data_IF_360436588933
#
_entry.id   IF_360436588933
#
_cell.length_a   1.000
_cell.length_b   1.000
_cell.length_c   1.000
_cell.angle_alpha   90.00
_cell.angle_beta   90.00
_cell.angle_gamma   90.00
#
_symmetry.space_group_name_H-M   'P 1'
#
loop_
_entity.id
_entity.type
_entity.pdbx_description
1 polymer ?
#
# COMPACT_ATOMS: atom_id res chain seq x y z
N UNK A 1 29.63 -24.74 -21.43
CA UNK A 1 29.26 -22.87 -20.79
C UNK A 1 28.02 -23.36 -19.66
N UNK A 2 27.70 -23.43 -18.78
CA UNK A 2 26.46 -23.10 -18.48
C UNK A 2 25.92 -21.77 -18.33
N UNK A 3 25.09 -21.00 -19.15
CA UNK A 3 24.42 -19.72 -18.88
C UNK A 3 23.78 -19.74 -17.19
N UNK A 4 24.24 -18.79 -16.76
CA UNK A 4 24.26 -18.50 -15.32
C UNK A 4 22.56 -17.73 -15.54
N UNK A 5 21.97 -18.31 -15.40
CA UNK A 5 20.15 -17.88 -14.77
C UNK A 5 20.23 -16.49 -13.98
N UNK A 6 20.99 -15.55 -14.75
CA UNK A 6 20.95 -13.84 -13.63
C UNK A 6 19.14 -14.10 -13.06
N UNK A 7 18.73 -14.33 -12.19
CA UNK A 7 17.49 -14.18 -11.66
C UNK A 7 17.40 -12.72 -11.85
N UNK A 8 16.23 -12.32 -12.92
CA UNK A 8 16.21 -10.60 -12.80
C UNK A 8 15.98 -10.23 -11.31
N UNK A 9 17.15 -9.34 -11.00
CA UNK A 9 16.73 -8.81 -9.32
C UNK A 9 15.33 -8.34 -9.36
N UNK A 10 14.74 -8.60 -8.81
CA UNK A 10 12.93 -8.61 -8.47
C UNK A 10 13.04 -7.15 -7.59
N UNK A 11 13.18 -6.04 -8.71
CA UNK A 11 13.32 -4.59 -9.14
C UNK A 11 11.49 -4.12 -8.10
N UNK A 12 12.03 -4.19 -6.63
CA UNK A 12 11.10 -3.05 -5.99
C UNK A 12 9.90 -2.25 -6.27
N UNK A 13 8.71 -2.25 -6.65
CA UNK A 13 7.56 -1.42 -7.27
C UNK A 13 7.48 -0.48 -5.63
N UNK A 14 7.56 1.03 -6.92
CA UNK A 14 7.37 2.39 -6.03
C UNK A 14 5.83 2.17 -6.25
N UNK A 15 5.15 2.76 -5.50
CA UNK A 15 4.02 3.36 -5.19
C UNK A 15 3.82 5.11 -4.81
N UNK A 16 2.80 5.77 -5.12
CA UNK A 16 2.28 6.95 -5.30
C UNK A 16 1.18 7.39 -4.23
N UNK A 17 0.88 7.76 -3.24
CA UNK A 17 -0.36 8.62 -2.53
C UNK A 17 -0.80 10.01 -2.46
N UNK A 18 -1.71 10.34 -3.01
CA UNK A 18 -1.63 11.96 -3.20
C UNK A 18 -2.60 12.22 -1.74
N UNK A 19 -2.73 13.30 -1.21
CA UNK A 19 -2.76 13.26 0.17
C UNK A 19 -3.27 14.69 0.12
N UNK A 20 -4.16 15.22 0.61
CA UNK A 20 -5.13 15.95 0.86
C UNK A 20 -5.82 16.30 2.64
N UNK A 21 -5.73 17.55 3.01
CA UNK A 21 -6.14 17.89 4.32
C UNK A 21 -7.70 19.11 3.78
N UNK A 22 -8.28 18.71 4.29
CA UNK A 22 -9.70 19.36 4.45
C UNK A 22 -10.02 20.02 2.90
N UNK A 23 -9.91 18.66 1.68
CA UNK A 23 -9.75 18.61 0.35
C UNK A 23 -8.67 19.61 -0.20
N UNK A 24 -7.77 20.26 0.71
CA UNK A 24 -6.56 21.07 -0.24
C UNK A 24 -5.25 19.93 -0.05
N UNK A 25 -4.95 20.21 -1.46
CA UNK A 25 -3.79 19.63 -1.92
C UNK A 25 -2.60 19.49 -1.06
N UNK A 26 -1.82 18.25 -0.06
CA UNK A 26 -0.62 18.24 0.35
C UNK A 26 0.73 18.38 -0.76
N UNK A 27 0.37 17.05 -1.52
CA UNK A 27 1.18 16.89 -2.18
C UNK A 27 1.44 15.57 -2.48
N UNK A 28 1.98 14.29 -2.52
CA UNK A 28 2.86 13.55 -2.61
C UNK A 28 3.58 11.92 -1.89
N UNK A 29 3.19 11.20 -1.56
CA UNK A 29 4.25 10.57 -0.33
C UNK A 29 4.62 9.12 -1.42
N UNK A 30 6.23 8.84 -1.59
CA UNK A 30 6.25 7.93 -2.76
C UNK A 30 6.85 6.69 -1.52
N UNK A 31 6.07 5.45 -1.59
CA UNK A 31 6.87 4.05 -1.16
C UNK A 31 7.43 3.65 -2.08
N UNK A 32 8.68 3.08 -1.63
CA UNK A 32 9.14 1.54 -2.15
C UNK A 32 9.12 0.08 -1.73
N UNK A 33 8.49 -0.73 -2.06
CA UNK A 33 7.84 -1.70 -1.73
C UNK A 33 9.07 -2.78 -1.83
N UNK A 34 9.43 -3.51 -0.47
CA UNK A 34 10.56 -4.58 -0.65
C UNK A 34 10.04 -6.02 -1.12
N UNK A 35 9.78 -6.35 -2.73
CA UNK A 35 9.18 -7.52 -3.00
C UNK A 35 10.36 -8.49 -2.88
N UNK A 36 11.69 -8.30 -2.91
CA UNK A 36 12.49 -9.26 -2.72
C UNK A 36 12.67 -9.91 -1.17
N UNK A 37 12.14 -9.04 -0.22
CA UNK A 37 11.76 -9.52 1.27
C UNK A 37 10.62 -9.86 1.51
N UNK A 38 9.43 -9.54 1.11
CA UNK A 38 7.71 -9.54 1.67
C UNK A 38 7.16 -9.50 0.40
N UNK A 39 7.15 -10.63 -0.73
CA UNK A 39 6.48 -10.57 -2.00
C UNK A 39 5.05 -10.28 -2.02
N UNK A 40 4.62 -11.27 -1.05
CA UNK A 40 3.35 -11.11 -0.64
C UNK A 40 2.69 -10.03 0.38
N UNK A 41 3.25 -9.18 0.94
CA UNK A 41 2.65 -8.30 1.60
C UNK A 41 3.03 -7.01 0.22
N UNK A 42 3.52 -7.14 -0.16
CA UNK A 42 4.13 -5.96 -1.25
C UNK A 42 2.78 -5.99 -2.66
N UNK A 43 2.99 -6.90 -2.91
CA UNK A 43 1.50 -7.52 -3.69
C UNK A 43 0.37 -6.86 -3.19
N UNK A 44 -0.10 -7.43 -1.89
CA UNK A 44 -1.06 -6.82 -1.36
C UNK A 44 -1.01 -5.40 -1.45
N UNK A 45 0.02 -4.90 -0.92
CA UNK A 45 0.00 -3.23 -0.90
C UNK A 45 -0.04 -2.19 -1.93
N UNK A 46 0.82 -3.01 -3.21
CA UNK A 46 0.79 -2.38 -4.47
C UNK A 46 -0.75 -2.63 -5.14
N UNK A 47 -1.76 -3.78 -4.89
CA UNK A 47 -2.56 -4.01 -5.83
C UNK A 47 -3.69 -3.09 -5.07
N UNK A 48 -3.54 -2.69 -3.13
CA UNK A 48 -4.20 -2.00 -3.05
C UNK A 48 -3.97 -0.48 -3.65
N UNK A 49 -2.96 -0.08 -3.74
CA UNK A 49 -2.42 1.34 -3.66
C UNK A 49 -3.07 1.58 -5.41
N UNK A 50 -3.02 0.66 -6.08
CA UNK A 50 -3.64 0.60 -7.62
C UNK A 50 -5.25 0.84 -7.85
N UNK A 51 -5.88 0.16 -6.89
CA UNK A 51 -7.30 -0.57 -6.59
C UNK A 51 -7.93 -1.36 -8.09
N UNK A 52 -6.62 -2.33 -8.48
CA UNK A 52 -6.96 -3.03 -9.72
C UNK A 52 -8.14 -4.47 -9.23
N UNK A 53 -7.82 -4.22 -8.36
CA UNK A 53 -8.95 -5.65 -7.73
C UNK A 53 -10.40 -4.64 -7.37
N UNK A 54 -10.47 -3.88 -8.05
CA UNK A 54 -12.25 -3.05 -7.50
C UNK A 54 -11.92 -2.49 -6.04
N UNK A 55 -11.23 -2.58 -5.35
CA UNK A 55 -11.13 -1.96 -3.86
C UNK A 55 -9.67 -1.17 -3.25
N UNK A 56 -9.42 -0.20 -2.96
CA UNK A 56 -8.14 0.17 -2.99
C UNK A 56 -8.05 1.50 -1.76
N UNK A 57 -6.66 2.09 -1.90
CA UNK A 57 -6.33 3.37 -1.05
C UNK A 57 -6.83 4.34 -1.56
N UNK A 58 -7.64 4.45 -2.44
CA UNK A 58 -8.38 5.59 -3.25
C UNK A 58 -9.64 6.12 -2.30
N UNK A 59 -9.73 7.37 -1.89
CA UNK A 59 -10.53 8.02 -0.57
C UNK A 59 -10.36 7.35 0.60
N UNK A 60 -9.61 6.57 1.14
CA UNK A 60 -9.32 6.04 2.69
C UNK A 60 -8.77 7.30 3.46
N UNK A 61 -8.61 7.86 4.72
CA UNK A 61 -8.57 8.91 5.78
C UNK A 61 -7.28 7.83 6.52
N UNK A 62 -6.55 8.93 7.11
CA UNK A 62 -5.52 8.68 7.98
C UNK A 62 -6.60 9.05 9.44
N UNK A 63 -7.12 7.80 9.74
CA UNK A 63 -8.06 7.74 11.34
C UNK A 63 -7.50 7.63 12.07
N UNK A 64 -5.95 8.01 12.20
CA UNK A 64 -5.30 7.86 13.78
C UNK A 64 -4.11 8.78 13.01
N UNK A 65 -3.57 9.51 13.66
CA UNK A 65 -2.45 10.44 13.70
C UNK A 65 -1.66 10.64 15.02
N UNK A 66 -1.05 10.03 15.18
CA UNK A 66 0.26 10.26 16.66
C UNK A 66 1.28 11.08 16.39
N UNK A 67 1.39 12.47 16.40
CA UNK A 67 2.59 13.27 16.30
C UNK A 67 3.90 12.48 16.74
N UNK A 68 4.87 12.83 16.18
CA UNK A 68 6.31 11.71 16.61
C UNK A 68 6.40 10.66 16.51
N UNK A 69 5.21 9.63 15.95
CA UNK A 69 5.15 8.34 15.95
C UNK A 69 4.47 7.89 14.39
N UNK A 70 3.47 7.89 14.71
CA UNK A 70 2.83 7.11 12.97
C UNK A 70 1.85 7.95 12.70
N UNK A 71 1.50 7.92 11.17
CA UNK A 71 0.03 8.12 10.59
C UNK A 71 -0.26 6.47 10.54
N UNK A 72 -1.92 6.38 10.86
CA UNK A 72 -2.51 4.69 10.52
C UNK A 72 -3.25 4.97 9.62
N UNK A 73 -3.57 4.37 8.20
CA UNK A 73 -5.10 4.60 7.54
C UNK A 73 -5.42 2.86 7.57
N UNK A 74 -6.82 3.02 8.08
CA UNK A 74 -7.58 2.09 7.95
C UNK A 74 -8.79 2.69 7.61
N UNK A 75 -9.46 1.48 6.90
CA UNK A 75 -10.84 1.51 5.88
C UNK A 75 -11.22 1.78 5.05
N UNK A 76 -10.76 0.88 3.70
CA UNK A 76 -12.40 1.37 2.42
C UNK A 76 -13.61 1.14 3.15
N UNK A 77 -13.80 0.49 3.89
CA UNK A 77 -15.41 -0.15 4.42
C UNK A 77 -15.83 0.31 5.53
N UNK A 78 -15.53 0.75 6.16
CA UNK A 78 -16.62 1.17 7.69
C UNK A 78 -16.10 2.45 8.49
N UNK A 79 -15.28 2.89 7.97
CA UNK A 79 -14.71 4.50 9.21
C UNK A 79 -14.49 4.17 10.32
N UNK A 80 -14.21 2.90 11.15
CA UNK A 80 -14.43 2.58 12.51
C UNK A 80 -13.38 1.38 12.97
N UNK A 81 -12.06 1.85 12.21
CA UNK A 81 -10.82 0.44 12.34
C UNK A 81 -11.44 -1.12 12.17
N UNK A 82 -12.61 -1.66 12.19
CA UNK A 82 -12.72 -3.21 11.78
C UNK A 82 -12.85 -3.80 10.38
N UNK A 83 -12.46 -3.16 9.09
CA UNK A 83 -12.71 -3.60 8.02
C UNK A 83 -11.74 -3.67 6.68
N UNK A 84 -10.89 -3.94 7.59
CA UNK A 84 -8.99 -4.62 6.49
C UNK A 84 -10.03 -5.84 6.15
N UNK A 85 -9.50 -5.47 4.59
CA UNK A 85 -9.91 -6.54 3.35
C UNK A 85 -8.54 -6.41 2.98
N UNK A 86 -7.72 -7.63 2.62
CA UNK A 86 -6.82 -8.12 2.05
C UNK A 86 -7.08 -8.31 0.06
N UNK A 87 -6.12 -8.16 -0.60
CA UNK A 87 -6.45 -9.05 -1.76
C UNK A 87 -6.30 -10.94 -1.83
N UNK A 88 -6.04 -11.13 -0.51
CA UNK A 88 -6.25 -12.69 -0.60
C UNK A 88 -7.45 -12.79 0.74
N UNK A 89 -8.19 -12.23 0.94
CA UNK A 89 -9.17 -12.42 2.15
C UNK A 89 -9.18 -11.68 3.21
N UNK A 90 -9.42 -11.99 3.86
CA UNK A 90 -10.04 -11.89 5.49
C UNK A 90 -8.14 -11.20 6.19
N UNK A 91 -7.64 -12.20 6.08
CA UNK A 91 -6.04 -12.58 7.00
C UNK A 91 -5.58 -13.18 6.01
N UNK A 92 -4.31 -12.90 5.77
CA UNK A 92 -2.50 -13.79 5.04
C UNK A 92 -1.48 -13.72 5.84
#
# INVERSE_FOLDING_TARGET
QATERCCPAMVNPMVFFHNAVDGEPLGYISFELFADKVPKTTENFRALSTGEKGFGYQGSCFHRIILGFMHQSDNFTCHNGTGTKSIYGKNF
#
